data_IF_533378829926
#
_entry.id   IF_533378829926
#
_cell.length_a   1.000
_cell.length_b   1.000
_cell.length_c   1.000
_cell.angle_alpha   90.00
_cell.angle_beta   90.00
_cell.angle_gamma   90.00
#
_symmetry.space_group_name_H-M   'P 1'
#
loop_
_entity.id
_entity.type
_entity.pdbx_description
1 polymer ?
#
# COMPACT_ATOMS: atom_id res chain seq x y z
N UNK A 1 3.41 16.40 -7.90
CA UNK A 1 2.62 15.68 -7.98
C UNK A 1 1.83 14.86 -8.55
N UNK A 2 1.73 14.11 -9.35
CA UNK A 2 1.59 13.44 -10.70
C UNK A 2 0.05 13.03 -10.31
N UNK A 3 -0.93 13.64 -10.71
CA UNK A 3 -2.13 13.19 -10.75
C UNK A 3 -2.69 11.39 -10.71
N UNK A 4 -3.35 11.09 -10.04
CA UNK A 4 -3.59 9.83 -9.71
C UNK A 4 -4.67 9.37 -10.85
N UNK A 5 -4.39 9.02 -12.11
CA UNK A 5 -5.31 8.77 -12.98
C UNK A 5 -6.58 7.93 -12.73
N UNK A 6 -7.61 8.44 -12.76
CA UNK A 6 -9.03 7.34 -12.30
C UNK A 6 -8.90 5.26 -12.26
N UNK A 7 -7.89 5.32 -13.06
CA UNK A 7 -8.25 3.23 -13.21
C UNK A 7 -6.91 3.04 -11.66
N UNK A 8 -6.26 3.62 -11.12
CA UNK A 8 -5.19 3.50 -10.37
C UNK A 8 -5.72 3.90 -8.95
N UNK A 9 -6.54 4.68 -8.56
CA UNK A 9 -7.36 5.31 -7.89
C UNK A 9 -8.47 3.74 -7.01
N UNK A 10 -8.83 3.32 -8.27
CA UNK A 10 -10.18 1.91 -8.55
C UNK A 10 -9.23 0.95 -8.17
N UNK A 11 -7.96 0.89 -8.19
CA UNK A 11 -7.22 0.04 -8.17
C UNK A 11 -6.91 -0.41 -7.12
N UNK A 12 -6.56 0.98 -6.33
CA UNK A 12 -6.08 1.05 -4.73
C UNK A 12 -7.53 0.66 -4.42
N UNK A 13 -8.49 1.31 -4.68
CA UNK A 13 -9.55 0.49 -3.50
C UNK A 13 -10.16 -0.64 -3.87
N UNK A 14 -9.58 -1.07 -4.61
CA UNK A 14 -10.34 -2.54 -4.80
C UNK A 14 -8.85 -3.68 -3.76
N UNK A 15 -7.71 -2.86 -3.95
CA UNK A 15 -6.65 -3.61 -3.12
C UNK A 15 -7.13 -4.16 -1.74
N UNK A 16 -7.69 -2.39 -1.06
CA UNK A 16 -7.85 -2.43 0.39
C UNK A 16 -8.99 -3.26 0.77
N UNK A 17 -10.18 -3.61 -0.64
CA UNK A 17 -11.40 -4.25 -0.17
C UNK A 17 -10.97 -6.12 -0.52
N UNK A 18 -9.67 -6.09 -0.99
CA UNK A 18 -9.20 -7.56 -1.31
C UNK A 18 -8.53 -7.77 -0.42
N UNK A 19 -7.48 -6.82 0.83
CA UNK A 19 -6.89 -7.11 1.80
C UNK A 19 -8.20 -7.42 3.30
N UNK A 20 -8.76 -6.39 3.39
CA UNK A 20 -9.81 -6.96 4.31
C UNK A 20 -10.81 -8.14 4.27
N UNK A 21 -10.87 -8.29 3.24
CA UNK A 21 -11.79 -9.92 2.78
C UNK A 21 -11.02 -11.12 2.86
N UNK A 22 -9.57 -11.18 2.81
CA UNK A 22 -8.28 -12.18 2.79
C UNK A 22 -7.85 -12.22 4.27
N UNK A 23 -8.33 -11.21 4.97
CA UNK A 23 -7.62 -11.12 6.74
C UNK A 23 -6.19 -10.78 6.49
N UNK A 24 -5.85 -10.00 5.44
CA UNK A 24 -4.29 -9.67 5.96
C UNK A 24 -3.89 -8.73 6.69
N UNK A 25 -2.89 -8.90 7.38
CA UNK A 25 -2.68 -7.69 9.04
C UNK A 25 -2.02 -6.67 8.38
N UNK A 26 -2.13 -5.29 9.12
CA UNK A 26 -1.94 -3.94 8.44
C UNK A 26 -0.32 -4.18 7.98
N UNK A 27 0.27 -4.98 8.50
CA UNK A 27 1.47 -4.81 8.01
C UNK A 27 1.95 -6.04 6.23
N UNK A 28 1.05 -6.82 6.30
CA UNK A 28 1.05 -7.38 4.93
C UNK A 28 -0.29 -6.47 4.04
N UNK A 29 -1.17 -5.75 4.42
CA UNK A 29 -1.41 -4.41 3.29
C UNK A 29 -0.76 -3.61 3.10
N UNK A 30 0.18 -2.90 3.95
CA UNK A 30 1.42 -1.93 3.71
C UNK A 30 1.91 -2.39 2.40
N UNK A 31 2.98 -3.51 2.75
CA UNK A 31 3.82 -4.27 2.01
C UNK A 31 3.10 -4.00 0.62
N UNK A 32 1.88 -4.62 1.02
CA UNK A 32 1.20 -4.66 -0.53
C UNK A 32 0.68 -3.66 -1.23
N UNK A 33 0.55 -2.49 -0.52
CA UNK A 33 0.46 -0.85 -0.92
C UNK A 33 1.59 -1.01 -1.86
N UNK A 34 2.88 -0.36 -0.66
CA UNK A 34 4.35 -0.03 -1.34
C UNK A 34 4.82 -1.11 -2.83
N UNK A 35 4.46 -2.11 -2.94
CA UNK A 35 5.07 -3.01 -4.08
C UNK A 35 3.78 -3.15 -4.98
N UNK A 36 2.79 -1.74 -5.02
CA UNK A 36 2.05 -1.68 -6.35
C UNK A 36 2.17 -1.61 -7.51
N UNK A 37 1.43 -1.98 -8.55
CA UNK A 37 1.78 -1.77 -9.90
C UNK A 37 1.27 -0.19 -10.44
N UNK A 38 1.20 0.60 -9.66
CA UNK A 38 0.95 1.87 -9.81
C UNK A 38 2.16 2.44 -10.23
N UNK A 39 1.97 3.41 -11.21
CA UNK A 39 2.89 4.26 -12.26
C UNK A 39 4.28 5.15 -11.28
N UNK A 40 4.16 5.23 -10.30
CA UNK A 40 4.38 6.06 -8.73
C UNK A 40 5.02 5.37 -7.67
N UNK A 41 6.35 5.41 -7.46
CA UNK A 41 6.73 4.72 -6.32
C UNK A 41 5.95 4.38 -4.86
N UNK A 42 6.02 3.71 -3.73
CA UNK A 42 5.98 4.29 -3.03
C UNK A 42 6.14 5.84 -1.85
N UNK A 43 5.35 5.91 -1.29
CA UNK A 43 5.89 7.67 -0.52
C UNK A 43 7.22 7.31 0.48
N UNK A 44 7.76 8.39 1.14
CA UNK A 44 8.53 8.16 1.62
C UNK A 44 8.30 7.73 3.15
N UNK A 45 6.95 8.43 3.28
CA UNK A 45 6.13 7.97 4.87
C UNK A 45 5.94 6.76 4.88
N UNK A 46 5.29 6.03 3.46
CA UNK A 46 5.03 4.18 4.16
C UNK A 46 6.49 3.25 3.90
N UNK A 47 7.55 3.94 3.40
CA UNK A 47 8.59 2.98 3.97
C UNK A 47 9.38 3.08 5.02
N UNK A 48 8.96 4.23 5.47
CA UNK A 48 9.46 5.02 6.96
C UNK A 48 8.51 3.90 7.86
N UNK A 49 7.67 3.86 7.71
CA UNK A 49 6.43 2.91 8.74
C UNK A 49 6.58 1.67 8.14
N UNK A 50 7.40 0.91 7.65
CA UNK A 50 7.75 -0.35 7.07
C UNK A 50 8.93 -0.05 7.95
N UNK A 51 9.97 0.51 7.36
CA UNK A 51 11.36 0.33 8.27
C UNK A 51 11.05 0.08 10.22
N UNK A 52 10.19 1.25 10.64
CA UNK A 52 10.18 1.18 11.90
C UNK A 52 9.41 0.35 12.34
N UNK A 53 8.64 -0.83 11.48
CA UNK A 53 7.83 -1.82 11.78
C UNK A 53 8.84 -3.32 12.08
N UNK A 54 10.24 -2.93 11.30
CA UNK A 54 11.05 -3.97 11.46
C UNK A 54 11.78 -3.97 12.88
N UNK A 55 11.45 -3.07 13.59
CA UNK A 55 11.73 -2.93 15.34
C UNK A 55 11.00 -3.67 16.25
N UNK A 56 10.16 -3.37 15.90
CA UNK A 56 8.66 -4.13 16.51
C UNK A 56 8.98 -5.43 16.66
N UNK A 57 9.57 -5.92 18.16
CA UNK A 57 9.36 -7.53 18.45
C UNK A 57 7.70 -7.68 18.75
#
# INVERSE_FOLDING_TARGET
MSSATPKYAAKSTLRSIKNFSKGYSDMQAKVREATSNDPWGPSGTQMDELAQATFSQ
#
